data_IF_395924483301
#
_entry.id   IF_395924483301
#
_cell.length_a   1.000
_cell.length_b   1.000
_cell.length_c   1.000
_cell.angle_alpha   90.00
_cell.angle_beta   90.00
_cell.angle_gamma   90.00
#
_symmetry.space_group_name_H-M   'P 1'
#
loop_
_entity.id
_entity.type
_entity.pdbx_description
1 polymer ?
#
# COMPACT_ATOMS: atom_id res chain seq x y z
N UNK A 1 -5.61 22.36 7.06
CA UNK A 1 -5.25 21.14 5.65
C UNK A 1 -6.30 20.25 6.17
N UNK A 2 -7.78 20.44 5.44
CA UNK A 2 -8.38 18.97 5.53
C UNK A 2 -7.78 18.23 3.88
N UNK A 3 -7.94 17.11 4.37
CA UNK A 3 -7.36 16.11 3.77
C UNK A 3 -8.39 16.12 2.26
N UNK A 4 -8.23 15.39 0.61
CA UNK A 4 -9.07 15.60 0.26
C UNK A 4 -9.32 13.80 0.55
N UNK A 5 -10.78 13.14 0.50
CA UNK A 5 -10.55 11.99 0.86
C UNK A 5 -11.70 11.39 -0.07
N UNK A 6 -11.01 10.07 -0.67
CA UNK A 6 -11.80 9.32 -1.71
C UNK A 6 -12.18 8.39 -0.94
N UNK A 7 -13.66 8.21 -0.50
CA UNK A 7 -13.95 7.30 0.24
C UNK A 7 -14.25 5.54 -0.44
N UNK A 8 -14.08 5.52 -1.88
CA UNK A 8 -13.90 4.02 -2.73
C UNK A 8 -12.67 4.18 -3.20
N UNK A 9 -11.68 4.63 -2.53
CA UNK A 9 -10.20 3.91 -2.85
C UNK A 9 -10.10 2.55 -2.47
N UNK A 10 -10.15 2.74 -1.40
CA UNK A 10 -10.17 0.64 -0.67
C UNK A 10 -10.78 -0.24 -1.68
N UNK A 11 -12.60 0.05 -2.21
CA UNK A 11 -13.00 -0.67 -3.00
C UNK A 11 -12.33 -0.78 -4.32
N UNK A 12 -12.25 0.18 -4.67
CA UNK A 12 -11.65 0.55 -6.14
C UNK A 12 -9.76 -0.26 -6.14
N UNK A 13 -8.88 -0.74 -5.48
CA UNK A 13 -7.75 -1.50 -5.17
C UNK A 13 -8.02 -2.95 -4.83
N UNK A 14 -9.30 -3.08 -3.89
CA UNK A 14 -9.26 -4.51 -3.44
C UNK A 14 -9.88 -5.13 -4.48
N UNK A 15 -10.60 -4.45 -5.75
CA UNK A 15 -11.16 -5.11 -7.00
C UNK A 15 -10.80 -5.15 -8.03
N UNK A 16 -9.25 -4.40 -8.35
CA UNK A 16 -8.54 -3.85 -9.34
C UNK A 16 -7.09 -5.18 -9.02
N UNK A 17 -6.77 -5.84 -8.35
CA UNK A 17 -5.53 -6.25 -7.54
C UNK A 17 -5.41 -6.58 -6.02
N UNK A 18 -6.70 -7.16 -5.87
CA UNK A 18 -7.10 -8.24 -4.83
C UNK A 18 -6.48 -7.57 -2.97
N UNK A 19 -6.18 -6.47 -3.09
CA UNK A 19 -5.69 -5.71 -2.10
C UNK A 19 -6.69 -6.01 -1.08
N UNK A 20 -6.12 -6.28 0.44
CA UNK A 20 -6.38 -6.56 1.11
C UNK A 20 -5.76 -5.93 2.48
N UNK A 21 -5.72 -4.96 2.52
CA UNK A 21 -4.86 -4.29 3.56
C UNK A 21 -5.72 -3.86 5.03
N UNK A 22 -7.11 -4.03 4.72
CA UNK A 22 -8.09 -4.51 6.03
C UNK A 22 -8.30 -5.10 6.56
N UNK A 23 -6.99 -6.19 6.92
CA UNK A 23 -6.80 -7.48 7.58
C UNK A 23 -5.83 -6.96 8.61
N UNK A 24 -5.14 -5.79 8.57
CA UNK A 24 -3.82 -5.28 8.87
C UNK A 24 -4.38 -4.94 10.06
N UNK A 25 -3.31 -5.67 10.70
CA UNK A 25 -3.63 -5.37 12.74
C UNK A 25 -2.66 -4.36 13.46
N UNK A 26 -1.85 -3.96 12.69
CA UNK A 26 -1.13 -2.56 12.56
C UNK A 26 0.06 -3.39 13.61
N UNK A 27 0.77 -5.02 13.60
CA UNK A 27 1.38 -5.60 14.54
C UNK A 27 3.06 -5.13 14.85
N UNK A 28 3.78 -4.62 13.57
CA UNK A 28 4.58 -4.00 13.05
C UNK A 28 5.63 -4.96 12.62
N UNK A 29 5.46 -6.31 12.61
CA UNK A 29 6.45 -7.61 11.87
C UNK A 29 7.32 -7.22 10.59
N UNK A 30 6.14 -6.64 9.56
CA UNK A 30 6.65 -6.55 8.42
C UNK A 30 7.71 -5.44 8.15
N UNK A 31 7.90 -4.08 9.24
CA UNK A 31 8.90 -2.99 9.88
C UNK A 31 10.25 -4.42 10.00
N UNK A 32 9.69 -4.99 11.37
CA UNK A 32 10.80 -5.68 11.90
C UNK A 32 11.84 -6.57 10.42
N UNK A 33 11.06 -7.14 10.01
CA UNK A 33 11.97 -8.21 9.34
C UNK A 33 12.47 -8.05 7.90
N UNK A 34 12.28 -6.39 7.41
CA UNK A 34 12.68 -5.68 6.20
C UNK A 34 14.15 -5.48 5.99
N UNK A 35 14.98 -6.26 5.24
CA UNK A 35 16.09 -5.80 4.84
C UNK A 35 16.60 -4.76 4.30
N UNK A 36 15.82 -3.69 3.91
CA UNK A 36 15.85 -2.43 3.82
C UNK A 36 15.93 -1.84 5.02
N UNK A 37 15.06 -1.94 5.65
CA UNK A 37 15.05 -1.12 7.02
C UNK A 37 13.19 -0.06 6.43
N UNK A 38 12.63 -0.67 5.47
CA UNK A 38 11.61 0.13 4.76
C UNK A 38 11.15 1.39 6.01
N UNK A 39 11.44 2.71 5.52
CA UNK A 39 11.13 4.02 6.15
C UNK A 39 9.53 3.90 5.27
N UNK A 40 8.94 3.09 4.26
CA UNK A 40 7.61 2.75 3.93
C UNK A 40 7.14 2.14 5.40
N UNK A 41 5.80 3.68 6.18
CA UNK A 41 5.29 2.58 7.38
C UNK A 41 3.99 2.06 6.69
N UNK A 42 4.61 0.28 5.87
CA UNK A 42 3.28 -0.44 5.08
C UNK A 42 2.01 -0.25 5.73
N UNK A 43 1.81 0.06 7.50
CA UNK A 43 1.05 0.28 8.24
C UNK A 43 0.30 1.45 8.42
N UNK A 44 0.93 2.30 8.07
CA UNK A 44 0.45 3.73 7.66
C UNK A 44 0.16 4.09 6.31
N UNK A 45 0.43 3.25 4.60
CA UNK A 45 0.16 3.11 3.77
C UNK A 45 -1.40 2.46 3.48
N UNK A 46 -1.40 1.56 4.11
CA UNK A 46 -2.41 0.72 4.61
C UNK A 46 -3.41 1.26 4.92
N UNK A 47 -3.54 2.06 6.42
CA UNK A 47 -3.93 2.97 6.74
C UNK A 47 -4.72 4.30 5.96
N UNK A 48 -3.82 5.04 5.05
CA UNK A 48 -4.39 6.12 4.22
C UNK A 48 -5.14 5.45 2.94
N UNK A 49 -4.89 4.20 2.63
CA UNK A 49 -5.69 3.84 1.74
C UNK A 49 -7.40 2.98 2.25
N UNK A 50 -7.14 2.89 3.49
CA UNK A 50 -8.65 2.50 4.11
C UNK A 50 -9.34 3.75 4.23
N UNK A 51 -8.57 5.09 4.52
CA UNK A 51 -9.19 6.21 4.76
C UNK A 51 -9.70 7.03 3.74
N UNK A 52 -9.33 6.74 2.85
CA UNK A 52 -9.25 7.40 1.02
C UNK A 52 -8.53 8.34 1.03
N UNK A 53 -7.18 8.31 1.38
CA UNK A 53 -6.36 9.67 1.75
C UNK A 53 -5.42 9.40 0.31
N UNK A 54 -5.61 9.61 -0.94
CA UNK A 54 -5.04 9.38 -2.10
C UNK A 54 -3.65 10.11 -2.11
N UNK A 55 -3.90 11.20 -1.66
CA UNK A 55 -2.73 12.56 -2.01
C UNK A 55 -1.71 12.06 -0.72
N UNK A 56 -2.05 11.17 -0.03
CA UNK A 56 -1.05 10.85 1.38
C UNK A 56 -0.29 9.80 0.87
N UNK A 57 -1.08 8.41 -0.23
CA UNK A 57 -0.56 7.28 -1.13
C UNK A 57 0.35 8.32 -1.75
N UNK A 58 0.22 8.89 -2.31
CA UNK A 58 0.98 9.49 -3.87
C UNK A 58 2.49 10.20 -2.91
N UNK A 59 2.10 11.13 -1.87
CA UNK A 59 3.08 11.39 -1.26
C UNK A 59 4.33 10.50 -0.71
N UNK A 60 3.86 8.98 -1.02
CA UNK A 60 4.71 7.72 -0.27
C UNK A 60 5.62 7.55 -1.18
N UNK A 61 5.07 8.06 -2.36
CA UNK A 61 5.42 7.38 -4.07
C UNK A 61 7.14 6.58 -4.17
N UNK A 62 8.37 7.63 -3.89
CA UNK A 62 9.66 7.09 -4.06
C UNK A 62 9.69 5.88 -2.92
N UNK A 63 8.91 5.70 -1.44
CA UNK A 63 9.32 4.85 -0.19
C UNK A 63 8.51 3.17 -0.85
N UNK A 64 7.40 3.42 -1.95
CA UNK A 64 6.76 2.52 -2.41
C UNK A 64 7.48 1.53 -3.16
N UNK A 65 8.25 2.86 -4.01
CA UNK A 65 9.36 2.69 -5.13
C UNK A 65 10.67 1.95 -5.03
N UNK A 66 10.98 1.84 -3.67
CA UNK A 66 12.06 1.69 -2.96
C UNK A 66 11.91 -0.38 -2.63
N UNK A 67 11.06 -0.53 -2.01
CA UNK A 67 10.40 -1.93 -1.66
C UNK A 67 11.14 -2.69 -2.67
N UNK A 68 11.67 -4.05 -2.39
CA UNK A 68 12.36 -5.00 -3.42
C UNK A 68 11.49 -5.97 -4.06
N UNK A 69 10.01 -6.21 -2.81
CA UNK A 69 8.79 -6.99 -3.66
C UNK A 69 9.32 -8.44 -2.74
N UNK A 70 10.52 -8.50 -1.90
CA UNK A 70 10.89 -9.77 -1.56
C UNK A 70 10.24 -11.11 -0.78
N UNK A 71 9.03 -9.95 -0.23
CA UNK A 71 7.72 -11.03 0.24
C UNK A 71 8.13 -11.61 1.89
N UNK A 72 9.35 -11.29 2.60
CA UNK A 72 9.47 -11.60 3.68
C UNK A 72 8.58 -11.06 4.51
N UNK A 73 8.35 -9.64 4.74
CA UNK A 73 6.64 -9.62 5.21
C UNK A 73 5.84 -10.07 5.24
N UNK A 74 5.31 -10.58 3.99
CA UNK A 74 4.01 -11.31 3.96
C UNK A 74 4.00 -12.89 4.49
N UNK A 75 5.44 -13.45 4.15
CA UNK A 75 5.17 -14.57 4.57
C UNK A 75 5.41 -14.62 6.50
N UNK A 76 5.82 -13.63 6.86
CA UNK A 76 5.60 -13.66 8.00
C UNK A 76 4.73 -12.89 9.11
N UNK A 77 3.80 -12.39 7.87
CA UNK A 77 2.06 -11.74 8.96
C UNK A 77 1.35 -12.42 9.46
N UNK A 78 1.08 -12.72 10.75
CA UNK A 78 0.59 -12.95 11.60
C UNK A 78 -1.39 -12.76 11.27
N UNK A 79 -1.30 -12.09 10.44
CA UNK A 79 -2.49 -11.79 9.90
C UNK A 79 -2.77 -12.33 8.40
N UNK A 80 -2.07 -12.46 7.72
CA UNK A 80 -2.24 -13.19 6.53
C UNK A 80 -2.09 -12.40 5.13
N UNK A 81 -1.86 -10.78 5.62
CA UNK A 81 -1.69 -9.82 4.62
C UNK A 81 -0.96 -9.57 3.47
N UNK A 82 -1.41 -10.07 2.26
CA UNK A 82 -0.48 -9.97 0.91
C UNK A 82 0.29 -8.61 0.81
N UNK A 83 1.31 -8.30 1.76
CA UNK A 83 1.89 -6.89 1.84
C UNK A 83 2.50 -6.73 0.47
N UNK A 84 3.58 -7.85 0.41
CA UNK A 84 4.14 -7.45 -1.31
C UNK A 84 3.38 -7.29 -2.20
N UNK A 85 2.50 -7.82 -2.43
CA UNK A 85 1.18 -7.72 -3.45
C UNK A 85 0.60 -6.45 -3.58
N UNK A 86 -0.06 -6.07 -1.65
CA UNK A 86 -0.67 -4.44 -1.66
C UNK A 86 0.29 -3.38 -2.30
N UNK A 87 1.61 -3.52 -2.11
CA UNK A 87 2.72 -2.63 -2.20
C UNK A 87 2.86 -2.95 -3.96
N UNK A 88 2.94 -3.86 -4.37
CA UNK A 88 2.56 -3.94 -5.88
C UNK A 88 1.75 -3.00 -7.14
N UNK A 89 0.33 -3.46 -6.09
CA UNK A 89 -0.83 -2.58 -6.45
C UNK A 89 -1.08 -1.12 -6.31
N UNK A 90 -0.08 -0.83 -5.34
CA UNK A 90 -0.21 0.73 -5.51
C UNK A 90 1.04 1.54 -5.97
N UNK A 91 1.88 0.49 -6.75
CA UNK A 91 2.88 1.06 -7.59
C UNK A 91 1.89 0.95 -8.98
N UNK A 92 1.36 0.20 -9.41
CA UNK A 92 0.27 -0.13 -11.01
C UNK A 92 -0.42 1.70 -10.47
N UNK A 93 -1.35 1.57 -9.14
CA UNK A 93 -2.19 2.47 -8.92
C UNK A 93 -1.23 3.69 -9.36
N UNK A 94 -0.36 3.87 -8.39
CA UNK A 94 0.56 5.58 -8.55
C UNK A 94 1.31 5.47 -9.73
N UNK A 95 1.34 4.61 -10.61
CA UNK A 95 1.59 5.19 -12.43
C UNK A 95 0.34 5.24 -13.00
N UNK A 96 -0.61 4.80 -13.02
CA UNK A 96 -1.97 4.64 -13.49
C UNK A 96 -2.65 6.36 -13.59
N UNK A 97 -2.37 6.61 -12.07
CA UNK A 97 -2.98 7.95 -11.63
C UNK A 97 -2.10 9.17 -11.99
N UNK A 98 -0.66 9.05 -11.88
CA UNK A 98 0.51 9.48 -12.17
C UNK A 98 0.74 9.82 -13.31
N UNK A 99 0.94 9.19 -14.33
CA UNK A 99 1.45 8.95 -15.66
C UNK A 99 -0.29 9.50 -16.81
N UNK A 100 -1.68 8.95 -16.11
CA UNK A 100 -2.28 8.95 -17.21
C UNK A 100 -2.72 8.06 -17.92
N UNK A 101 -1.90 6.90 -17.63
CA UNK A 101 -2.25 5.49 -18.25
C UNK A 101 -2.81 4.66 -17.94
N UNK A 102 -4.17 5.50 -18.21
CA UNK A 102 -5.69 4.70 -18.00
C UNK A 102 -5.85 3.80 -19.32
N UNK A 103 -5.96 2.26 -19.07
CA UNK A 103 -6.44 1.44 -20.39
C UNK A 103 -8.06 2.22 -20.39
N UNK A 104 -8.16 2.03 -21.42
CA UNK A 104 -9.77 2.57 -22.37
C UNK A 104 -10.84 1.09 -22.05
#
# INVERSE_FOLDING_TARGET
MTALVNPGLADELARSDGFDADACMNCGVCSAICPMGVDVEVRRLFRYVLLGMEDKVRAETERVFSCLLCRMCEENCPAGVHIAENVRTLRHHIVRTGFGLGEG
#
